data_IF_080690313208
#
_entry.id   IF_080690313208
#
_cell.length_a   1.000
_cell.length_b   1.000
_cell.length_c   1.000
_cell.angle_alpha   90.00
_cell.angle_beta   90.00
_cell.angle_gamma   90.00
#
_symmetry.space_group_name_H-M   'P 1'
#
loop_
_entity.id
_entity.type
_entity.pdbx_description
1 polymer ?
#
# COMPACT_ATOMS: atom_id res chain seq x y z
N UNK A 1 -10.75 12.59 8.76
CA UNK A 1 -10.10 14.11 9.22
C UNK A 1 -9.24 14.89 8.74
N UNK A 2 -8.69 16.06 8.80
CA UNK A 2 -7.89 16.46 7.91
C UNK A 2 -6.23 16.40 8.91
N UNK A 3 -5.15 16.65 8.55
CA UNK A 3 -3.77 16.40 9.16
C UNK A 3 -2.67 17.10 8.33
N UNK A 4 -2.50 18.48 8.47
CA UNK A 4 -2.29 19.75 7.29
C UNK A 4 -0.83 20.11 8.26
N UNK A 5 0.27 20.36 7.73
CA UNK A 5 1.72 20.82 7.37
C UNK A 5 2.58 20.20 8.96
N UNK A 6 1.94 19.10 8.92
CA UNK A 6 2.57 18.06 10.05
C UNK A 6 3.68 17.72 9.78
N UNK A 7 4.81 17.36 10.46
CA UNK A 7 6.07 17.42 10.28
C UNK A 7 6.32 16.22 11.36
N UNK A 8 7.01 14.39 11.21
CA UNK A 8 7.14 13.59 11.85
C UNK A 8 8.75 13.40 11.68
N UNK A 9 9.80 13.93 12.42
CA UNK A 9 11.37 14.05 12.16
C UNK A 9 12.01 12.45 12.30
N UNK A 10 11.18 11.57 13.29
CA UNK A 10 11.55 10.52 13.37
C UNK A 10 10.26 9.51 13.71
N UNK A 11 9.94 8.30 12.64
CA UNK A 11 8.90 7.52 12.20
C UNK A 11 8.78 5.96 13.00
N UNK A 12 8.42 5.75 14.88
CA UNK A 12 8.49 4.39 15.66
C UNK A 12 8.12 3.50 14.80
N UNK A 13 6.85 3.73 14.69
CA UNK A 13 6.06 1.88 14.12
C UNK A 13 5.65 2.56 12.69
N UNK A 14 4.37 3.40 12.59
CA UNK A 14 3.39 4.56 12.05
C UNK A 14 3.64 5.88 12.32
N UNK A 15 3.80 6.71 11.11
CA UNK A 15 3.57 8.43 11.70
C UNK A 15 1.63 8.31 11.74
N UNK A 16 1.00 8.22 10.99
CA UNK A 16 -0.03 8.22 11.02
C UNK A 16 -0.90 6.75 10.78
N UNK A 17 -2.21 6.37 11.65
CA UNK A 17 -3.02 5.64 11.27
C UNK A 17 -4.62 5.70 11.23
N UNK A 18 -5.10 5.30 9.87
CA UNK A 18 -6.69 5.94 9.60
C UNK A 18 -7.17 4.53 9.84
N UNK A 19 -7.53 4.68 11.06
CA UNK A 19 -7.95 2.89 12.17
C UNK A 19 -10.08 2.93 12.04
N UNK A 20 -10.34 3.77 11.62
CA UNK A 20 -12.46 3.57 11.37
C UNK A 20 -12.90 4.46 10.39
N UNK A 21 -14.12 4.70 9.68
CA UNK A 21 -14.69 5.45 8.97
C UNK A 21 -15.81 4.39 8.19
N UNK A 22 -16.32 4.91 7.45
CA UNK A 22 -17.60 4.44 6.52
C UNK A 22 -16.45 4.68 5.09
N UNK A 23 -17.40 3.66 4.00
CA UNK A 23 -16.89 4.05 2.48
C UNK A 23 -17.06 5.53 1.77
N UNK A 24 -17.70 6.70 2.69
CA UNK A 24 -17.43 8.03 2.24
C UNK A 24 -16.80 8.46 2.87
N UNK A 25 -16.22 8.55 3.95
CA UNK A 25 -15.45 9.09 5.09
C UNK A 25 -14.15 9.66 3.90
N UNK A 26 -13.19 10.39 4.46
CA UNK A 26 -12.42 10.99 3.82
C UNK A 26 -10.98 11.55 4.62
N UNK A 27 -10.20 11.52 4.19
CA UNK A 27 -8.96 11.84 5.52
C UNK A 27 -8.18 12.44 3.86
N UNK A 28 -7.40 13.68 4.81
CA UNK A 28 -6.79 14.11 4.20
C UNK A 28 -5.71 14.77 4.69
N UNK A 29 -4.48 14.38 4.45
CA UNK A 29 -3.05 14.68 4.40
C UNK A 29 -2.36 16.17 3.60
N UNK A 30 -2.40 17.00 3.89
CA UNK A 30 -2.02 18.13 2.90
C UNK A 30 -0.67 18.68 3.66
N UNK A 31 0.61 18.61 2.77
CA UNK A 31 1.61 19.44 2.82
C UNK A 31 2.27 18.55 4.29
N UNK A 32 2.93 18.78 4.65
CA UNK A 32 4.13 17.74 6.18
C UNK A 32 5.12 16.82 5.69
N UNK A 33 5.46 16.38 6.27
CA UNK A 33 6.87 15.03 6.00
C UNK A 33 7.06 14.35 7.25
N UNK A 34 7.63 13.13 6.63
CA UNK A 34 7.88 11.87 7.53
C UNK A 34 9.68 11.96 7.17
N UNK A 35 9.94 11.60 8.44
CA UNK A 35 11.64 10.78 7.66
C UNK A 35 11.81 9.68 8.98
N UNK A 36 12.63 8.49 7.85
CA UNK A 36 13.00 7.03 8.92
C UNK A 36 11.76 6.24 9.58
N UNK A 37 10.61 6.34 8.76
CA UNK A 37 10.04 5.10 8.84
C UNK A 37 10.39 3.73 8.29
N UNK A 38 10.48 2.82 9.32
CA UNK A 38 11.23 1.40 8.84
C UNK A 38 10.06 0.53 7.80
N UNK A 39 8.86 0.55 8.28
CA UNK A 39 7.77 -0.17 7.41
C UNK A 39 6.90 0.77 6.64
N UNK A 40 6.24 1.46 7.21
CA UNK A 40 5.35 2.40 6.76
C UNK A 40 5.29 4.14 7.28
N UNK A 41 4.85 4.94 6.50
CA UNK A 41 4.34 6.55 6.97
C UNK A 41 3.06 6.51 7.21
N UNK A 42 1.92 6.18 6.40
CA UNK A 42 0.99 6.34 6.48
C UNK A 42 -0.09 4.62 6.03
N UNK A 43 -0.73 4.25 7.28
CA UNK A 43 -1.50 3.11 7.61
C UNK A 43 -3.41 3.20 7.31
N UNK A 44 -3.38 2.44 6.53
CA UNK A 44 -4.90 2.73 6.19
C UNK A 44 -5.83 1.53 6.31
N UNK A 45 -6.35 1.70 7.93
CA UNK A 45 -6.66 0.07 7.95
C UNK A 45 -8.44 0.34 7.70
N UNK A 46 -9.35 1.40 8.36
CA UNK A 46 -10.77 1.77 7.87
C UNK A 46 -10.88 1.79 6.52
N UNK A 47 -12.15 1.73 6.47
CA UNK A 47 -13.31 2.24 5.22
C UNK A 47 -12.36 3.78 4.66
N UNK A 48 -13.07 3.72 3.32
CA UNK A 48 -12.79 5.32 2.62
C UNK A 48 -11.52 6.06 1.94
N UNK A 49 -11.92 7.42 1.78
CA UNK A 49 -10.67 7.35 0.82
C UNK A 49 -9.93 8.32 1.48
N UNK A 50 -8.38 7.96 1.18
CA UNK A 50 -7.02 8.93 1.83
C UNK A 50 -6.72 9.58 0.55
N UNK A 51 -6.55 11.04 0.80
CA UNK A 51 -5.74 12.10 0.11
C UNK A 51 -4.65 12.61 0.63
N UNK A 52 -3.41 12.37 0.09
CA UNK A 52 -2.24 12.72 0.23
C UNK A 52 -1.72 13.76 -0.81
N UNK A 53 -1.39 15.13 -0.40
CA UNK A 53 -1.15 16.22 -1.21
C UNK A 53 0.25 16.68 -1.03
N UNK A 54 1.29 17.40 -1.87
CA UNK A 54 2.00 18.12 -1.10
C UNK A 54 3.07 17.73 -0.06
N UNK A 55 2.70 16.24 0.40
CA UNK A 55 3.78 15.54 0.96
C UNK A 55 5.29 15.32 1.05
N UNK A 56 6.17 15.56 1.70
CA UNK A 56 7.63 14.91 2.04
C UNK A 56 7.77 13.19 2.74
N UNK A 57 8.35 13.12 1.67
CA UNK A 57 9.19 11.64 2.91
C UNK A 57 10.68 11.24 2.14
N UNK A 58 11.21 10.87 3.79
CA UNK A 58 12.42 10.41 3.39
C UNK A 58 12.93 9.46 3.95
N UNK A 59 14.01 8.26 3.77
CA UNK A 59 14.55 7.01 4.47
C UNK A 59 13.03 6.36 5.05
N UNK A 60 12.41 6.56 4.19
CA UNK A 60 10.93 5.66 4.37
C UNK A 60 10.48 4.06 3.51
N UNK A 61 10.18 3.25 4.41
CA UNK A 61 10.06 1.73 3.41
C UNK A 61 8.56 2.24 2.47
N UNK A 62 7.67 2.08 3.14
CA UNK A 62 6.08 2.76 2.49
C UNK A 62 5.83 4.00 3.10
N UNK A 63 5.72 4.78 1.54
CA UNK A 63 4.75 6.13 2.11
C UNK A 63 3.19 5.68 2.38
N UNK A 64 2.63 4.80 1.63
CA UNK A 64 1.00 4.69 2.38
C UNK A 64 1.36 2.86 1.65
N UNK A 65 0.22 2.93 2.47
CA UNK A 65 -0.03 1.14 2.98
C UNK A 65 -1.37 0.90 3.55
N UNK A 66 -2.49 0.29 2.35
CA UNK A 66 -4.03 -0.30 2.53
C UNK A 66 -3.44 -1.42 3.52
N UNK A 67 -4.21 -1.48 4.86
CA UNK A 67 -3.86 -3.20 5.58
C UNK A 67 -4.37 -3.81 5.01
N UNK A 68 -3.22 -4.72 4.85
CA UNK A 68 -3.26 -6.45 4.37
C UNK A 68 -3.71 -7.34 4.51
N UNK A 69 -3.62 -6.75 6.51
CA UNK A 69 -4.32 -7.98 7.02
C UNK A 69 -6.14 -7.78 7.68
N UNK A 70 -6.45 -6.58 7.71
CA UNK A 70 -7.62 -6.17 8.35
C UNK A 70 -8.90 -6.23 8.18
N UNK A 71 -8.89 -7.24 6.93
CA UNK A 71 -9.70 -7.87 6.22
C UNK A 71 -10.25 -7.65 5.04
N UNK A 72 -11.28 -7.88 4.02
CA UNK A 72 -11.77 -7.36 2.71
C UNK A 72 -12.45 -6.05 2.75
N UNK A 73 -11.71 -4.73 2.71
CA UNK A 73 -12.10 -3.48 2.89
C UNK A 73 -11.99 -2.72 1.32
N UNK A 74 -12.55 -2.48 0.21
CA UNK A 74 -12.24 -1.98 -0.28
C UNK A 74 -11.68 -0.16 0.23
N UNK A 75 -10.20 0.06 0.04
CA UNK A 75 -9.84 1.37 0.42
C UNK A 75 -9.14 2.02 -1.26
N UNK A 76 -9.47 3.45 -0.89
CA UNK A 76 -9.20 4.41 -2.07
C UNK A 76 -8.11 4.99 -1.68
N UNK A 77 -6.76 5.63 -2.73
CA UNK A 77 -5.86 6.45 -2.27
C UNK A 77 -5.84 7.37 -2.98
N UNK A 78 -5.54 8.48 -2.76
CA UNK A 78 -5.43 9.78 -4.31
C UNK A 78 -4.10 10.50 -3.56
N UNK A 79 -2.65 10.16 -4.55
CA UNK A 79 -1.52 10.77 -4.21
C UNK A 79 -1.12 11.64 -5.14
N UNK A 80 -1.16 12.91 -4.71
CA UNK A 80 -0.46 14.40 -5.34
C UNK A 80 0.48 14.45 -4.52
N UNK A 81 1.91 15.71 -6.10
CA UNK A 81 2.58 16.55 -5.69
C UNK A 81 3.45 16.21 -4.45
N UNK A 82 4.07 14.87 -4.19
CA UNK A 82 4.77 14.01 -3.18
C UNK A 82 6.60 14.01 -4.10
N UNK A 83 6.97 14.18 -2.80
CA UNK A 83 8.29 14.09 -2.85
C UNK A 83 8.99 12.52 -2.30
N UNK A 84 9.19 11.62 -2.34
CA UNK A 84 9.50 10.54 -2.03
C UNK A 84 11.22 10.40 -2.21
N UNK A 85 12.41 10.73 -1.11
CA UNK A 85 13.50 10.50 -0.81
C UNK A 85 14.16 9.25 -0.30
N UNK A 86 14.96 8.36 -0.71
CA UNK A 86 15.15 7.29 -0.68
C UNK A 86 14.62 6.26 -0.34
N UNK A 87 13.43 5.62 -0.88
CA UNK A 87 12.04 4.63 -0.59
C UNK A 87 12.96 3.30 -0.88
N UNK A 88 12.83 2.58 0.58
CA UNK A 88 13.39 1.42 0.61
C UNK A 88 12.60 0.25 0.25
N UNK A 89 11.57 0.61 -0.09
CA UNK A 89 10.58 -1.02 -1.03
C UNK A 89 9.46 0.22 -1.94
N UNK A 90 8.30 1.04 -1.69
CA UNK A 90 7.70 1.00 -2.34
C UNK A 90 7.05 2.73 -1.99
N UNK A 91 6.24 3.45 -3.31
CA UNK A 91 5.63 4.49 -2.64
C UNK A 91 4.17 4.11 -2.14
N UNK A 92 3.48 3.75 -2.58
CA UNK A 92 2.26 2.72 -2.42
C UNK A 92 2.10 1.82 -2.66
N UNK A 93 1.26 1.20 -1.52
CA UNK A 93 1.15 -0.75 -1.23
C UNK A 93 0.25 -0.79 -1.09
N UNK A 94 -1.04 -1.26 -2.05
CA UNK A 94 -2.71 -1.42 -2.30
C UNK A 94 -2.93 -3.23 -2.30
N UNK A 95 -4.52 -3.42 -2.18
CA UNK A 95 -4.42 -5.26 -2.00
C UNK A 95 -5.58 -5.00 -3.06
N UNK A 96 -5.32 -5.78 -4.32
CA UNK A 96 -6.14 -6.32 -5.66
C UNK A 96 -7.17 -6.82 -4.99
N UNK A 97 -7.38 -8.32 -4.18
CA UNK A 97 -8.42 -8.83 -3.89
C UNK A 97 -9.49 -8.04 -3.06
N UNK A 98 -9.44 -6.93 -2.29
CA UNK A 98 -10.33 -6.41 -1.87
C UNK A 98 -10.81 -5.29 -2.67
N UNK A 99 -10.43 -5.02 -4.09
CA UNK A 99 -10.98 -4.12 -4.75
C UNK A 99 -9.97 -2.30 -4.46
N UNK A 100 -8.71 -2.73 -3.81
CA UNK A 100 -8.45 -1.08 -3.78
C UNK A 100 -8.24 -0.12 -5.01
N UNK A 101 -8.57 1.05 -4.39
CA UNK A 101 -7.91 1.58 -5.77
C UNK A 101 -6.83 3.12 -5.18
N UNK A 102 -5.82 2.97 -6.39
CA UNK A 102 -4.92 4.19 -6.14
C UNK A 102 -4.50 4.71 -7.41
N UNK A 103 -4.74 6.14 -7.20
CA UNK A 103 -4.81 7.10 -8.46
C UNK A 103 -3.12 8.11 -7.67
N UNK A 104 -2.12 7.88 -9.02
CA UNK A 104 -1.02 8.85 -8.62
C UNK A 104 -1.00 9.75 -9.31
N UNK A 105 -0.39 11.01 -9.34
CA UNK A 105 -0.06 12.03 -10.45
C UNK A 105 0.90 12.72 -9.61
N UNK A 106 1.73 13.14 -10.54
CA UNK A 106 2.91 14.38 -10.25
C UNK A 106 3.70 13.64 -9.03
N UNK A 107 4.58 12.32 -9.03
CA UNK A 107 4.73 11.68 -8.24
C UNK A 107 6.63 11.60 -8.18
N UNK A 108 7.26 12.79 -7.03
CA UNK A 108 8.77 13.05 -7.57
C UNK A 108 9.28 11.55 -6.81
N UNK A 109 10.58 10.70 -7.15
CA UNK A 109 11.30 9.88 -6.14
C UNK A 109 12.55 10.20 -6.72
N UNK A 110 13.66 10.55 -5.66
CA UNK A 110 14.73 10.58 -5.33
C UNK A 110 15.49 9.06 -5.29
N UNK A 111 16.10 8.49 -5.60
CA UNK A 111 16.97 7.19 -4.80
C UNK A 111 18.13 7.19 -5.74
N UNK A 112 19.48 6.19 -4.82
CA UNK A 112 19.93 5.44 -5.58
C UNK A 112 19.95 4.64 -6.58
N UNK A 113 18.83 3.97 -6.46
CA UNK A 113 18.54 2.84 -7.55
C UNK A 113 17.66 3.58 -8.94
N UNK A 114 17.92 2.67 -10.26
CA UNK A 114 17.33 3.14 -11.68
C UNK A 114 16.14 2.97 -11.55
N UNK A 115 15.45 1.96 -10.65
CA UNK A 115 14.02 1.91 -10.66
C UNK A 115 13.62 1.93 -9.23
N UNK A 116 12.30 2.37 -9.00
CA UNK A 116 11.86 2.39 -7.67
C UNK A 116 10.35 1.93 -8.16
N UNK A 117 9.82 0.92 -7.22
CA UNK A 117 7.87 0.39 -7.23
C UNK A 117 7.30 1.77 -6.60
N UNK A 118 6.49 2.34 -7.46
CA UNK A 118 5.64 3.85 -7.02
C UNK A 118 4.52 3.02 -6.58
N UNK A 119 3.90 1.95 -7.15
CA UNK A 119 2.90 1.46 -7.00
C UNK A 119 2.80 -0.14 -6.93
N UNK A 120 2.70 -0.89 -5.73
CA UNK A 120 3.09 -1.97 -5.69
C UNK A 120 1.41 -2.69 -5.29
N UNK A 121 0.86 -3.61 -5.69
CA UNK A 121 -0.16 -4.19 -4.93
C UNK A 121 0.13 -5.84 -4.25
N UNK A 122 -0.65 -6.26 -3.79
CA UNK A 122 -0.43 -7.36 -3.19
C UNK A 122 -1.87 -8.03 -2.70
N UNK A 123 -1.92 -9.70 -2.83
CA UNK A 123 -3.08 -10.03 -2.04
C UNK A 123 -3.38 -9.92 -0.58
N UNK A 124 -4.23 -9.39 -0.20
CA UNK A 124 -4.46 -9.03 1.40
C UNK A 124 -5.02 -10.43 2.23
N UNK A 125 -5.01 -11.04 2.86
CA UNK A 125 -5.16 -11.65 3.92
C UNK A 125 -5.12 -11.42 5.36
N UNK A 126 -7.03 -11.75 5.60
CA UNK A 126 -6.97 -11.21 6.97
C UNK A 126 -6.83 -12.37 8.41
N UNK A 127 -6.06 -13.51 7.50
CA UNK A 127 -5.93 -14.79 8.71
C UNK A 127 -4.15 -14.95 8.68
N UNK A 128 -3.64 -13.96 7.62
CA UNK A 128 -2.07 -14.20 7.86
C UNK A 128 -1.07 -12.99 6.86
N UNK A 129 0.07 -13.61 6.36
CA UNK A 129 0.80 -12.67 6.31
C UNK A 129 0.49 -12.25 4.57
N UNK A 130 -0.08 -10.85 3.83
CA UNK A 130 -0.44 -10.52 2.50
C UNK A 130 0.92 -10.91 1.98
N UNK A 131 0.58 -11.48 0.51
CA UNK A 131 1.62 -11.63 -0.34
C UNK A 131 1.80 -10.17 -1.91
N UNK A 132 2.72 -10.27 -2.05
CA UNK A 132 2.88 -9.43 -3.13
C UNK A 132 2.79 -10.34 -4.64
N UNK A 133 1.84 -9.25 -5.33
CA UNK A 133 1.74 -10.52 -6.71
C UNK A 133 1.96 -9.17 -7.82
N UNK A 134 2.58 -8.01 -7.78
CA UNK A 134 2.61 -7.32 -8.89
C UNK A 134 3.17 -5.82 -8.08
N UNK A 135 3.42 -5.11 -9.47
CA UNK A 135 3.92 -3.77 -9.14
C UNK A 135 3.89 -2.65 -10.55
N UNK A 136 3.68 -1.42 -10.52
CA UNK A 136 3.61 -0.66 -11.48
C UNK A 136 2.30 0.11 -12.09
N UNK A 137 1.72 0.12 -13.17
CA UNK A 137 0.28 0.85 -13.47
C UNK A 137 -0.02 -0.50 -13.68
N UNK A 138 -1.90 -0.53 -13.08
CA UNK A 138 -2.69 -1.22 -13.40
C UNK A 138 -4.08 -0.60 -12.99
N UNK A 139 -4.82 -0.29 -14.46
CA UNK A 139 -5.89 0.13 -14.36
C UNK A 139 -6.52 0.95 -13.32
N UNK A 140 -7.72 0.51 -12.58
CA UNK A 140 -7.92 1.29 -10.84
C UNK A 140 -7.38 1.22 -9.81
N UNK A 141 -6.24 -0.27 -9.94
CA UNK A 141 -5.95 -0.43 -8.91
C UNK A 141 -4.38 0.12 -8.27
N UNK A 142 -3.80 0.53 -9.36
CA UNK A 142 -2.69 1.88 -9.84
C UNK A 142 -2.70 2.52 -10.87
N UNK A 143 -3.83 3.78 -10.74
CA UNK A 143 -3.83 4.24 -11.76
C UNK A 143 -2.86 5.64 -12.02
N UNK A 144 -2.10 5.44 -12.83
CA UNK A 144 -1.01 6.42 -13.34
C UNK A 144 -0.27 5.99 -14.81
N UNK A 145 -0.05 6.91 -14.99
CA UNK A 145 1.01 7.51 -16.61
C UNK A 145 2.67 7.68 -16.13
N UNK A 146 2.98 7.25 -17.53
CA UNK A 146 4.70 7.44 -17.14
C UNK A 146 5.07 9.12 -17.07
N UNK A 147 4.27 10.15 -17.04
CA UNK A 147 4.37 11.37 -16.98
C UNK A 147 3.93 11.61 -15.80
N UNK A 148 3.14 10.70 -14.96
CA UNK A 148 2.82 11.10 -13.40
C UNK A 148 4.27 10.86 -12.85
N UNK A 149 5.36 10.16 -12.98
CA UNK A 149 6.36 10.04 -12.13
C UNK A 149 7.75 10.79 -12.77
N UNK A 150 8.43 10.73 -12.02
CA UNK A 150 9.97 11.61 -11.77
C UNK A 150 11.03 10.77 -11.02
N UNK A 151 11.27 9.84 -11.56
CA UNK A 151 12.39 9.13 -10.72
C UNK A 151 13.89 9.86 -11.30
N UNK A 152 14.46 10.15 -9.95
CA UNK A 152 15.93 10.69 -10.35
C UNK A 152 16.11 11.77 -11.69
N UNK A 153 15.00 12.44 -12.01
CA UNK A 153 14.78 13.88 -12.88
C UNK A 153 15.40 14.63 -11.97
N UNK A 154 15.29 16.09 -12.93
CA UNK A 154 16.04 17.57 -12.24
C UNK A 154 14.92 17.57 -11.12
N UNK A 155 14.61 17.68 -9.22
CA UNK A 155 13.72 18.23 -8.72
C UNK A 155 13.56 20.01 -8.81
N UNK A 156 14.10 20.52 -9.82
CA UNK A 156 13.77 21.86 -10.08
C UNK A 156 12.30 22.14 -11.14
N UNK A 157 12.48 20.77 -11.82
CA UNK A 157 11.31 20.64 -12.75
C UNK A 157 9.88 20.44 -11.91
N UNK A 158 10.23 19.80 -10.44
CA UNK A 158 8.95 19.65 -9.34
C UNK A 158 8.17 20.67 -8.86
N UNK A 159 9.37 22.18 -9.14
CA UNK A 159 8.61 23.47 -8.25
C UNK A 159 7.76 23.95 -9.91
N UNK A 160 8.43 24.11 -10.89
CA UNK A 160 7.20 24.33 -11.98
C UNK A 160 6.10 24.08 -12.48
N UNK A 161 5.57 22.71 -11.97
CA UNK A 161 4.34 21.96 -11.55
C UNK A 161 3.37 22.40 -10.66
N UNK A 162 4.03 22.93 -9.88
CA UNK A 162 3.16 23.49 -9.00
C UNK A 162 2.46 25.12 -9.51
N UNK A 163 0.63 24.98 -9.31
CA UNK A 163 0.18 26.24 -9.77
C UNK A 163 0.55 27.52 -9.06
N UNK A 164 1.47 27.96 -9.37
CA UNK A 164 2.25 29.30 -9.17
C UNK A 164 0.91 30.51 -10.11
N UNK A 165 0.74 31.85 -9.13
CA UNK A 165 -0.37 32.56 -9.70
C UNK A 165 0.27 32.88 -11.14
N UNK A 166 -1.12 33.76 -11.59
CA UNK A 166 -0.96 33.50 -12.96
C UNK A 166 -0.59 34.99 -12.91
N UNK A 167 0.93 35.55 -13.59
CA UNK A 167 1.66 36.49 -14.04
C UNK A 167 2.87 36.49 -14.57
N UNK A 168 3.09 36.19 -15.59
CA UNK A 168 4.14 37.11 -16.30
C UNK A 168 4.75 35.98 -17.61
N UNK A 169 3.71 36.23 -19.00
CA UNK A 169 4.09 36.20 -20.07
C UNK A 169 5.97 36.67 -20.48
N UNK A 170 6.41 35.81 -21.22
CA UNK A 170 6.93 35.35 -22.43
C UNK A 170 8.01 34.89 -23.19
N UNK A 171 7.81 34.62 -24.18
CA UNK A 171 8.61 33.33 -24.56
C UNK A 171 9.71 33.32 -25.58
N UNK A 172 10.74 32.56 -25.77
CA UNK A 172 11.80 32.69 -26.62
C UNK A 172 11.74 30.91 -27.31
N UNK A 173 11.73 31.23 -28.74
CA UNK A 173 11.69 30.13 -29.59
C UNK A 173 12.97 29.14 -29.71
N UNK A 174 13.15 27.92 -30.21
CA UNK A 174 14.14 27.19 -30.63
C UNK A 174 14.25 25.73 -29.74
N UNK A 175 13.86 24.95 -30.27
CA UNK A 175 14.00 23.75 -30.34
C UNK A 175 13.20 22.92 -31.53
N UNK A 176 13.49 22.69 -32.56
CA UNK A 176 13.08 22.06 -33.94
C UNK A 176 13.58 20.27 -33.46
N UNK A 177 12.26 19.63 -33.02
CA UNK A 177 11.80 18.24 -33.12
C UNK A 177 11.57 17.75 -34.39
N UNK A 178 12.30 17.08 -35.20
CA UNK A 178 12.10 16.08 -36.34
C UNK A 178 11.15 15.06 -35.50
N UNK A 179 10.18 14.92 -36.01
CA UNK A 179 8.91 13.71 -36.04
C UNK A 179 9.07 13.11 -36.95
N UNK A 180 9.96 11.80 -37.28
CA UNK A 180 9.05 10.42 -38.59
C UNK A 180 8.32 9.93 -37.99
N UNK A 181 7.06 9.94 -38.58
CA UNK A 181 6.53 9.35 -38.71
C UNK A 181 6.15 8.59 -40.15
N UNK A 182 6.58 7.25 -40.41
CA UNK A 182 6.23 6.53 -41.61
C UNK A 182 5.38 5.09 -41.41
N UNK A 183 3.90 5.29 -42.00
CA UNK A 183 2.93 4.17 -42.11
C UNK A 183 2.94 4.38 -43.56
N UNK A 184 3.17 3.32 -44.35
CA UNK A 184 1.96 2.62 -45.85
C UNK A 184 2.82 1.60 -46.39
N UNK A 185 1.97 0.95 -47.01
CA UNK A 185 1.15 -0.26 -46.70
C UNK A 185 1.54 -1.21 -47.51
N UNK A 186 0.88 -2.38 -47.36
CA UNK A 186 0.67 -3.79 -47.70
C UNK A 186 -0.08 -4.09 -49.56
N UNK A 187 0.49 -5.29 -49.95
CA UNK A 187 -0.39 -5.56 -50.72
C UNK A 187 -0.94 -6.75 -50.41
N UNK A 188 -1.93 -7.09 -51.70
CA UNK A 188 -2.81 -8.45 -51.57
C UNK A 188 -2.43 -9.90 -52.38
N UNK A 189 -2.65 -10.92 -51.29
CA UNK A 189 -2.90 -12.06 -52.48
C UNK A 189 -2.43 -12.83 -53.08
N UNK A 190 -2.17 -14.17 -52.93
CA UNK A 190 -2.76 -15.33 -53.60
C UNK A 190 -2.27 -17.27 -52.84
N UNK A 191 -2.93 -17.47 -52.85
CA UNK A 191 -3.08 -19.08 -52.34
C UNK A 191 -1.64 -20.24 -52.60
N UNK A 192 -1.92 -21.24 -51.68
CA UNK A 192 -1.81 -22.78 -52.02
C UNK A 192 -1.51 -23.06 -50.64
N UNK A 193 -2.61 -24.30 -50.09
CA UNK A 193 -2.51 -25.56 -49.52
C UNK A 193 -1.01 -25.33 -48.79
N UNK A 194 -0.66 -26.83 -47.78
CA UNK A 194 -1.58 -27.80 -47.24
C UNK A 194 -0.87 -28.34 -45.69
N UNK A 195 -1.59 -28.82 -44.95
CA UNK A 195 -1.31 -29.59 -44.27
C UNK A 195 -0.70 -29.63 -42.91
N UNK A 196 -1.12 -29.78 -41.63
CA UNK A 196 -1.09 -30.04 -39.98
C UNK A 196 -0.39 -31.58 -40.28
N UNK A 197 0.43 -31.98 -38.89
CA UNK A 197 0.28 -32.68 -38.39
C UNK A 197 -0.09 -32.85 -36.89
N UNK A 198 -1.07 -33.56 -36.17
CA UNK A 198 -1.64 -33.26 -34.59
C UNK A 198 -1.13 -34.21 -34.23
N UNK A 199 -1.20 -34.12 -32.91
CA UNK A 199 -0.70 -35.41 -31.75
C UNK A 199 -0.74 -36.76 -32.12
N UNK A 200 0.32 -37.69 -31.41
CA UNK A 200 -0.08 -38.69 -30.96
C UNK A 200 0.67 -39.26 -30.08
N UNK A 201 -0.36 -39.71 -29.22
CA UNK A 201 0.58 -40.68 -27.71
C UNK A 201 -0.78 -41.88 -27.64
N UNK A 202 -0.67 -42.97 -27.35
CA UNK A 202 -0.06 -43.51 -26.01
C UNK A 202 0.78 -44.69 -26.37
N UNK A 203 1.52 -45.65 -25.72
CA UNK A 203 0.97 -46.40 -25.03
C UNK A 203 2.30 -46.74 -23.75
N UNK A 204 1.94 -47.40 -22.65
CA UNK A 204 3.04 -48.28 -21.51
C UNK A 204 3.96 -49.46 -21.60
N UNK A 205 4.70 -49.10 -21.16
CA UNK A 205 5.24 -50.42 -20.47
C UNK A 205 5.73 -50.40 -19.30
N UNK A 206 6.47 -51.37 -18.65
CA UNK A 206 6.19 -51.62 -17.18
C UNK A 206 7.69 -51.36 -16.13
N UNK A 207 7.73 -51.50 -15.10
CA UNK A 207 8.70 -51.10 -13.76
C UNK A 207 10.05 -51.93 -14.32
N UNK A 208 11.08 -51.56 -13.74
CA UNK A 208 11.80 -51.67 -12.29
C UNK A 208 13.21 -51.22 -11.88
N UNK A 209 13.45 -50.67 -10.75
CA UNK A 209 14.44 -50.52 -9.82
C UNK A 209 15.50 -50.41 -9.91
N UNK A 210 16.39 -48.90 -10.07
CA UNK A 210 17.56 -49.17 -8.51
C UNK A 210 18.27 -47.99 -8.36
N UNK A 211 18.68 -47.80 -6.98
CA UNK A 211 19.61 -46.99 -6.59
C UNK A 211 19.34 -45.59 -6.78
N UNK A 212 18.68 -45.29 -4.89
CA UNK A 212 19.56 -44.04 -4.76
C UNK A 212 20.36 -43.62 -4.20
N UNK A 213 21.09 -43.07 -4.40
CA UNK A 213 22.47 -42.22 -3.59
C UNK A 213 22.12 -41.18 -2.98
N UNK A 214 23.23 -41.79 -1.68
CA UNK A 214 22.92 -40.46 0.13
C UNK A 214 23.73 -39.58 -0.40
N UNK A 215 23.80 -38.40 -0.23
CA UNK A 215 24.71 -37.41 0.16
C UNK A 215 24.63 -37.21 1.63
N UNK A 216 25.49 -37.13 2.21
CA UNK A 216 25.81 -37.59 3.80
C UNK A 216 25.59 -35.51 3.34
N UNK A 217 24.57 -34.78 5.19
CA UNK A 217 25.10 -33.32 5.98
C UNK A 217 25.73 -34.04 6.90
N UNK A 218 26.68 -33.35 7.39
CA UNK A 218 27.31 -33.45 8.77
C UNK A 218 26.18 -32.71 10.12
N UNK A 219 25.98 -33.46 10.95
CA UNK A 219 25.14 -33.12 12.23
C UNK A 219 25.66 -32.11 12.66
N UNK A 220 25.07 -31.12 13.32
CA UNK A 220 25.42 -29.79 14.59
C UNK A 220 24.95 -29.97 15.36
N UNK A 221 26.06 -30.14 16.75
CA UNK A 221 25.44 -30.69 17.98
C UNK A 221 24.09 -29.97 18.18
N UNK A 222 22.96 -30.67 19.57
CA UNK A 222 21.83 -29.68 19.85
C UNK A 222 22.76 -28.63 21.27
N UNK A 223 22.18 -27.49 21.55
CA UNK A 223 22.40 -26.47 22.65
C UNK A 223 22.09 -26.89 24.21
N UNK A 224 23.20 -26.60 24.81
CA UNK A 224 23.12 -27.25 26.35
C UNK A 224 22.23 -26.27 26.42
N UNK A 225 21.01 -27.01 27.60
CA UNK A 225 19.78 -26.56 28.28
C UNK A 225 20.60 -25.76 29.93
N UNK A 226 20.14 -24.27 29.68
CA UNK A 226 20.90 -23.27 30.46
C UNK A 226 19.77 -22.96 31.65
N UNK A 227 19.80 -23.40 32.74
CA UNK A 227 18.93 -23.00 33.54
C UNK A 227 18.48 -21.52 33.55
N UNK A 228 17.58 -21.11 33.70
CA UNK A 228 16.88 -20.23 34.06
C UNK A 228 16.27 -19.99 35.88
N UNK A 229 17.03 -18.50 35.74
CA UNK A 229 16.72 -18.04 37.02
C UNK A 229 15.12 -18.14 37.29
N UNK A 230 15.10 -18.42 38.49
CA UNK A 230 13.40 -18.33 39.09
C UNK A 230 13.65 -16.98 39.79
N UNK A 231 12.91 -15.97 39.42
CA UNK A 231 11.65 -14.91 39.09
C UNK A 231 11.07 -15.01 40.27
N UNK A 232 11.02 -14.13 41.49
CA UNK A 232 9.86 -14.49 42.71
C UNK A 232 8.55 -13.27 42.23
N UNK A 233 7.65 -14.33 42.11
CA UNK A 233 6.18 -13.78 41.79
C UNK A 233 5.84 -12.75 42.95
N UNK A 234 5.40 -11.37 42.71
CA UNK A 234 4.83 -10.93 43.73
C UNK A 234 3.70 -11.05 44.41
N UNK A 235 3.78 -10.93 45.86
CA UNK A 235 2.09 -11.86 46.03
C UNK A 235 0.67 -11.07 45.42
N UNK A 236 0.15 -11.46 45.00
CA UNK A 236 -1.91 -10.59 44.59
C UNK A 236 -2.21 -10.51 45.83
N UNK A 237 -2.93 -9.55 46.45
CA UNK A 237 -3.84 -9.56 47.35
C UNK A 237 -5.18 -9.93 47.02
N UNK A 238 -5.90 -10.39 47.76
CA UNK A 238 -7.33 -10.59 47.30
C UNK A 238 -8.58 -9.40 47.35
N UNK A 239 -9.18 -9.14 46.31
CA UNK A 239 -9.95 -8.35 46.27
C UNK A 239 -10.66 -7.67 47.40
N UNK A 240 -10.81 -6.53 48.47
CA UNK A 240 -11.68 -6.54 48.89
C UNK A 240 -13.77 -6.36 48.69
N UNK A 241 -14.48 -7.12 49.06
CA UNK A 241 -15.70 -7.19 49.04
C UNK A 241 -16.21 -5.81 48.86
N UNK A 242 -16.91 -5.05 48.11
CA UNK A 242 -17.11 -3.82 47.94
C UNK A 242 -19.00 -4.10 48.01
N UNK A 243 -19.39 -3.64 49.02
CA UNK A 243 -21.11 -3.85 48.64
C UNK A 243 -21.74 -3.30 47.73
N UNK A 244 -22.39 -3.88 47.14
CA UNK A 244 -23.58 -3.23 46.42
C UNK A 244 -24.50 -2.61 47.07
N UNK A 245 -25.30 -1.52 46.85
CA UNK A 245 -26.16 -0.43 47.11
C UNK A 245 -27.46 -1.13 46.63
N UNK A 246 -28.35 -1.08 47.56
CA UNK A 246 -29.65 -1.34 47.23
C UNK A 246 -30.60 -0.37 47.03
N UNK A 247 -31.16 -0.19 45.27
CA UNK A 247 -31.64 0.77 45.21
C UNK A 247 -33.09 0.15 45.06
N UNK A 248 -34.11 1.27 45.79
CA UNK A 248 -35.41 0.64 45.59
C UNK A 248 -36.27 0.89 44.78
N UNK A 249 -37.25 0.11 44.51
CA UNK A 249 -38.62 0.14 43.56
C UNK A 249 -39.03 1.30 42.97
N UNK A 250 -39.64 1.96 41.93
CA UNK A 250 -40.76 3.06 42.21
C UNK A 250 -42.24 2.39 42.17
N UNK A 251 -42.78 3.16 42.87
CA UNK A 251 -44.40 2.73 42.93
C UNK A 251 -45.16 3.78 41.93
N UNK A 252 -46.08 3.29 41.46
CA UNK A 252 -46.71 3.71 40.56
C UNK A 252 -48.14 4.62 40.93
N UNK A 253 -48.54 5.94 40.57
CA UNK A 253 -49.16 6.96 40.59
C UNK A 253 -48.85 8.30 40.38
N UNK A 254 -49.58 9.05 39.43
CA UNK A 254 -50.49 9.28 38.62
C UNK A 254 -50.47 9.58 37.60
N UNK A 255 -51.63 8.98 36.50
CA UNK A 255 -52.47 9.75 34.94
C UNK A 255 -52.68 10.72 35.16
N UNK A 256 -52.81 12.05 34.39
CA UNK A 256 -53.89 12.76 34.08
C UNK A 256 -53.32 14.31 34.15
N UNK A 257 -52.94 15.27 33.26
CA UNK A 257 -54.04 16.20 32.48
C UNK A 257 -53.46 16.67 31.43
N UNK A 258 -54.72 16.89 30.40
CA UNK A 258 -54.94 17.47 29.48
C UNK A 258 -54.01 17.97 28.15
N UNK A 259 -54.76 17.09 26.90
CA UNK A 259 -54.30 18.33 25.59
C UNK A 259 -55.27 19.74 25.58
N UNK A 260 -54.42 20.69 24.82
CA UNK A 260 -55.22 21.70 24.39
C UNK A 260 -53.90 22.65 23.73
N UNK A 261 -54.40 22.93 22.46
CA UNK A 261 -53.73 23.50 21.77
C UNK A 261 -52.59 23.86 20.74
#
# INVERSE_FOLDING_TARGET
CIIENVWWDDVCEDALSIKGGSASSVSKIIGGGARYADDKVIQQNGLGKVIIDGFYAEDVSKLYRSCGTCGPKAREVSVSNVLVVNPTNAVVTVNKNWGDKATLSNIWVKSSKASVKVCQWSQGNANGEPSIIGQGPSGDLCKYSASDVHINQDIKQAKQTSPEDPKQTSPNPDDEYTSQTDITPAPKAKSSKTTAPKATTPTVTKASKTKSSKTKTPATAPPKKTKAPKTKAPATNPPKKTKAPKTKAPSQEQQDVEQQD
#
